data_IF_720107982409
#
_entry.id   IF_720107982409
#
_cell.length_a   1.000
_cell.length_b   1.000
_cell.length_c   1.000
_cell.angle_alpha   90.00
_cell.angle_beta   90.00
_cell.angle_gamma   90.00
#
_symmetry.space_group_name_H-M   'P 1'
#
loop_
_entity.id
_entity.type
_entity.pdbx_description
1 polymer ?
#
# COMPACT_ATOMS: atom_id res chain seq x y z
N UNK A 1 -8.55 -4.12 21.29
CA UNK A 1 -7.28 -3.59 21.29
C UNK A 1 -7.03 -2.14 20.96
N UNK A 2 -6.34 -1.21 21.95
CA UNK A 2 -5.73 -0.19 22.06
C UNK A 2 -5.20 0.17 21.29
N UNK A 3 -4.93 1.70 21.32
CA UNK A 3 -4.29 2.33 20.05
C UNK A 3 -2.90 1.82 20.42
N UNK A 4 -2.04 1.88 21.34
CA UNK A 4 -0.88 1.10 21.70
C UNK A 4 -0.47 0.15 20.72
N UNK A 5 -1.57 -0.80 21.69
CA UNK A 5 -0.73 -2.41 20.52
C UNK A 5 -1.58 -2.14 19.17
N UNK A 6 -2.53 -1.80 19.01
CA UNK A 6 -2.86 -1.63 17.30
C UNK A 6 -1.37 -0.56 16.47
N UNK A 7 -0.67 -0.05 16.76
CA UNK A 7 0.40 0.92 16.67
C UNK A 7 1.44 0.24 16.69
N UNK A 8 1.63 -0.90 17.51
CA UNK A 8 2.96 -1.79 17.18
C UNK A 8 2.76 -2.97 16.73
N UNK A 9 1.43 -3.77 16.55
CA UNK A 9 1.08 -4.51 15.23
C UNK A 9 0.98 -3.58 13.90
N UNK A 10 0.26 -2.61 13.66
CA UNK A 10 1.01 -1.97 12.15
C UNK A 10 2.73 -1.73 11.73
N UNK A 11 3.19 -1.27 13.16
CA UNK A 11 4.79 -1.25 12.84
C UNK A 11 5.08 -2.24 12.36
N UNK A 12 5.08 -3.30 13.55
CA UNK A 12 5.14 -4.71 13.03
C UNK A 12 5.14 -5.55 11.98
N UNK A 13 3.62 -5.53 11.61
CA UNK A 13 3.41 -5.83 9.74
C UNK A 13 3.80 -5.13 8.75
N UNK A 14 4.35 -3.54 9.05
CA UNK A 14 4.95 -2.96 7.78
C UNK A 14 6.15 -3.67 7.77
N UNK A 15 7.32 -3.85 8.92
CA UNK A 15 8.06 -4.25 8.85
C UNK A 15 8.50 -5.80 8.18
N UNK A 16 8.04 -6.34 8.34
CA UNK A 16 7.92 -7.59 7.92
C UNK A 16 6.63 -7.73 6.17
N UNK A 17 6.28 -6.94 5.82
CA UNK A 17 5.46 -6.58 4.45
C UNK A 17 7.49 -6.18 3.46
N UNK A 18 8.12 -5.30 4.11
CA UNK A 18 9.17 -4.47 3.52
C UNK A 18 10.52 -5.83 3.69
N UNK A 19 10.39 -6.91 4.89
CA UNK A 19 10.96 -7.96 4.75
C UNK A 19 11.01 -9.02 3.66
N UNK A 20 9.32 -9.40 3.28
CA UNK A 20 9.07 -10.06 2.57
C UNK A 20 9.38 -9.66 1.34
N UNK A 21 8.45 -8.55 0.70
CA UNK A 21 8.02 -7.97 -0.35
C UNK A 21 9.16 -6.70 -1.22
N UNK A 22 10.08 -6.05 -0.26
CA UNK A 22 10.29 -4.90 -0.22
C UNK A 22 9.79 -3.71 -0.66
N UNK A 23 8.58 -4.10 -0.13
CA UNK A 23 7.02 -2.81 -0.44
C UNK A 23 6.17 -3.26 0.65
N UNK A 24 5.65 -1.77 1.36
CA UNK A 24 4.32 -1.86 2.06
C UNK A 24 3.28 -1.57 1.14
N UNK A 25 1.89 -1.64 1.08
CA UNK A 25 0.99 -1.28 0.46
C UNK A 25 -0.40 -0.97 1.61
N UNK A 26 -1.27 -0.41 1.83
CA UNK A 26 -2.54 -0.27 2.39
C UNK A 26 -3.19 -1.61 2.24
N UNK A 27 -3.37 -2.03 1.21
CA UNK A 27 -4.25 -3.24 1.17
C UNK A 27 -3.23 -4.78 1.59
N UNK A 28 -1.96 -4.49 1.28
CA UNK A 28 -1.43 -5.53 2.07
C UNK A 28 -1.22 -5.45 3.48
N UNK A 29 -1.25 -4.29 3.75
CA UNK A 29 -1.20 -4.28 5.15
C UNK A 29 -2.29 -4.18 6.07
N UNK A 30 -3.51 -4.02 5.62
CA UNK A 30 -4.71 -4.64 5.73
C UNK A 30 -5.43 -6.10 5.83
N UNK A 31 -4.46 -7.00 4.49
CA UNK A 31 -4.45 -8.69 5.14
C UNK A 31 -3.70 -8.94 5.38
N UNK A 32 -2.54 -8.29 5.89
CA UNK A 32 -1.55 -9.37 7.18
C UNK A 32 -1.94 -8.97 8.07
N UNK A 33 -2.80 -8.24 8.96
CA UNK A 33 -3.41 -7.77 10.11
C UNK A 33 -4.37 -8.34 10.20
N UNK A 34 -4.95 -9.10 8.98
CA UNK A 34 -6.38 -9.90 9.00
C UNK A 34 -7.71 -8.98 8.69
N UNK A 35 -7.57 -7.71 8.24
CA UNK A 35 -8.54 -7.03 8.78
C UNK A 35 -9.39 -7.04 7.09
N UNK A 36 -8.95 -7.63 5.89
CA UNK A 36 -9.52 -8.50 5.19
C UNK A 36 -9.15 -9.82 4.67
N UNK A 37 -9.62 -10.58 3.87
CA UNK A 37 -9.26 -11.84 3.99
C UNK A 37 -9.30 -11.58 1.97
N UNK A 38 -7.95 -12.55 1.73
CA UNK A 38 -7.60 -12.64 0.42
C UNK A 38 -8.87 -12.93 -0.96
N UNK A 39 -9.41 -13.36 -0.45
CA UNK A 39 -11.53 -13.95 -1.01
C UNK A 39 -12.18 -12.67 -1.52
N UNK A 40 -12.01 -11.56 -0.25
CA UNK A 40 -12.73 -10.22 -0.31
C UNK A 40 -11.84 -9.62 -1.05
N UNK A 41 -10.67 -9.46 -1.34
CA UNK A 41 -9.55 -9.22 -2.13
C UNK A 41 -10.15 -9.20 -3.69
N UNK A 42 -10.15 -10.68 -3.90
CA UNK A 42 -10.50 -11.24 -4.78
C UNK A 42 -11.74 -10.34 -5.45
N UNK A 43 -12.67 -10.62 -4.66
CA UNK A 43 -13.81 -10.54 -5.25
C UNK A 43 -14.04 -8.45 -5.43
N UNK A 44 -13.21 -7.54 -4.41
CA UNK A 44 -13.21 -6.46 -5.01
C UNK A 44 -12.37 -6.25 -6.25
N UNK A 45 -11.50 -6.65 -6.29
CA UNK A 45 -10.30 -6.96 -7.67
C UNK A 45 -11.27 -7.13 -9.13
N UNK A 46 -12.01 -8.03 -9.10
CA UNK A 46 -13.05 -8.26 -9.84
C UNK A 46 -14.53 -7.24 -10.42
N UNK A 47 -14.36 -6.18 -9.01
CA UNK A 47 -15.76 -5.47 -9.23
C UNK A 47 -16.70 -5.72 -8.49
N UNK A 48 -16.91 -6.77 -7.86
CA UNK A 48 -18.03 -7.60 -7.35
C UNK A 48 -18.42 -6.58 -6.48
N UNK A 49 -17.28 -5.82 -5.41
CA UNK A 49 -17.58 -5.53 -4.08
C UNK A 49 -17.24 -3.78 -4.61
N UNK A 50 -18.01 -2.87 -4.77
CA UNK A 50 -17.87 -1.39 -5.42
C UNK A 50 -16.70 -0.86 -4.88
N UNK A 51 -16.42 -0.95 -3.17
CA UNK A 51 -15.21 -0.30 -2.41
C UNK A 51 -14.59 -0.93 -1.66
N UNK A 52 -13.21 -0.68 -1.22
CA UNK A 52 -12.21 -2.08 -0.43
C UNK A 52 -13.30 -2.02 0.99
N UNK A 53 -13.67 -0.09 1.32
CA UNK A 53 -13.52 -0.05 2.85
C UNK A 53 -15.18 -0.96 2.81
N UNK A 54 -15.93 -1.01 2.22
CA UNK A 54 -17.16 -1.78 2.41
C UNK A 54 -17.10 -3.23 3.06
N UNK A 55 -15.90 -3.79 2.65
CA UNK A 55 -15.51 -5.17 3.39
C UNK A 55 -14.31 -5.78 3.86
N UNK A 56 -13.85 -4.37 4.67
CA UNK A 56 -12.84 -4.11 5.84
C UNK A 56 -13.48 -4.41 6.79
N UNK A 57 -12.92 -5.21 8.01
CA UNK A 57 -13.56 -5.61 9.11
C UNK A 57 -12.69 -4.66 10.21
N UNK A 58 -13.78 -3.38 10.82
CA UNK A 58 -13.62 -2.62 11.68
C UNK A 58 -14.59 -1.71 11.19
N UNK A 59 -13.65 -0.02 11.96
CA UNK A 59 -14.32 0.96 11.70
C UNK A 59 -13.29 1.81 11.06
N UNK A 60 -13.99 3.13 10.56
CA UNK A 60 -13.74 4.08 9.59
C UNK A 60 -12.03 4.96 10.31
N UNK A 61 -12.51 5.22 12.00
CA UNK A 61 -11.70 5.43 12.78
C UNK A 61 -10.05 4.55 12.69
N UNK A 62 -10.30 3.39 13.17
CA UNK A 62 -9.95 2.44 13.13
C UNK A 62 -8.28 2.41 11.78
N UNK A 63 -9.18 2.12 10.40
CA UNK A 63 -8.71 2.48 9.26
C UNK A 63 -7.62 3.34 9.08
N UNK A 64 -8.19 5.16 9.20
CA UNK A 64 -7.73 6.36 9.69
C UNK A 64 -6.32 5.98 10.34
N UNK A 65 -6.24 5.54 11.23
CA UNK A 65 -5.43 5.05 12.62
C UNK A 65 -4.30 4.17 11.71
N UNK A 66 -5.04 2.94 11.28
CA UNK A 66 -3.60 2.34 10.42
C UNK A 66 -3.10 3.03 9.58
N UNK A 67 -4.06 3.65 8.68
CA UNK A 67 -2.96 4.12 7.60
C UNK A 67 -1.78 5.92 8.42
N UNK A 68 -2.57 6.22 9.09
CA UNK A 68 -1.49 7.20 9.45
C UNK A 68 -0.26 6.53 9.98
N UNK A 69 -0.60 5.37 10.88
CA UNK A 69 0.93 4.61 11.12
C UNK A 69 1.69 4.34 10.40
N UNK A 70 1.30 3.50 9.28
CA UNK A 70 1.85 2.77 7.78
C UNK A 70 2.43 3.96 7.46
N UNK A 71 2.27 5.33 7.39
CA UNK A 71 2.95 6.62 6.72
C UNK A 71 4.07 7.05 7.86
N UNK A 72 3.95 6.99 9.16
CA UNK A 72 4.90 7.61 10.17
C UNK A 72 6.14 6.23 10.12
N UNK A 73 5.39 5.02 10.27
CA UNK A 73 6.53 3.83 9.81
C UNK A 73 7.52 4.08 8.72
N UNK A 74 7.14 4.18 7.18
CA UNK A 74 7.19 4.04 6.14
C UNK A 74 8.19 5.65 6.45
N UNK A 75 8.14 7.23 6.80
CA UNK A 75 8.76 7.54 6.97
C UNK A 75 9.97 7.55 7.59
N UNK A 76 9.50 7.08 8.87
CA UNK A 76 11.03 6.61 9.64
C UNK A 76 12.15 5.28 9.26
N UNK A 77 11.86 4.86 8.33
CA UNK A 77 12.21 3.92 7.50
C UNK A 77 12.73 4.42 6.66
N UNK A 78 12.93 5.89 6.05
CA UNK A 78 12.98 6.59 4.90
C UNK A 78 12.61 5.46 3.54
N UNK A 79 11.36 4.97 3.86
CA UNK A 79 10.41 4.51 2.40
C UNK A 79 10.31 5.84 1.31
N UNK A 80 10.26 5.27 -0.06
CA UNK A 80 10.35 6.13 -1.47
C UNK A 80 8.51 5.96 -0.87
N UNK A 81 7.64 6.55 -1.46
CA UNK A 81 6.33 6.82 -2.17
C UNK A 81 6.34 6.59 -3.38
N UNK A 82 5.44 5.33 -4.12
CA UNK A 82 4.95 5.08 -5.07
C UNK A 82 3.69 4.98 -5.43
N UNK A 83 3.50 5.56 -5.91
CA UNK A 83 1.42 5.82 -6.70
C UNK A 83 1.19 4.53 -7.63
N UNK A 84 0.37 4.02 -7.24
CA UNK A 84 -0.23 2.47 -7.80
C UNK A 84 -1.98 2.75 -8.13
N UNK A 85 -1.74 2.69 -9.48
CA UNK A 85 -3.12 2.89 -10.05
C UNK A 85 -3.96 1.42 -9.61
N UNK A 86 -5.20 0.94 -9.35
CA UNK A 86 -5.91 0.16 -9.14
C UNK A 86 -6.85 -0.51 -10.13
N UNK A 87 -6.78 -1.33 -11.19
CA UNK A 87 -7.43 -1.46 -12.32
C UNK A 87 -8.68 -3.17 -11.63
N UNK A 88 -9.66 -2.60 -12.29
CA UNK A 88 -10.29 -3.77 -12.41
C UNK A 88 -10.04 -5.19 -13.24
N UNK A 89 -9.73 -6.23 -12.64
CA UNK A 89 -9.50 -7.28 -13.61
C UNK A 89 -10.63 -8.25 -13.99
N UNK A 90 -9.97 -8.77 -15.28
CA UNK A 90 -10.97 -9.85 -15.80
C UNK A 90 -11.59 -8.96 -17.43
N UNK A 91 -12.01 -9.30 -18.57
CA UNK A 91 -12.40 -9.02 -19.72
C UNK A 91 -13.33 -7.81 -19.28
N UNK A 92 -13.11 -6.89 -20.13
CA UNK A 92 -13.80 -5.16 -20.65
C UNK A 92 -13.32 -4.70 -20.24
N UNK A 93 -13.89 -3.20 -20.31
CA UNK A 93 -13.44 -1.64 -20.10
C UNK A 93 -12.41 -1.41 -18.52
N UNK A 94 -11.20 -1.63 -19.02
CA UNK A 94 -10.78 -0.92 -17.43
C UNK A 94 -10.92 0.17 -16.79
N UNK A 95 -11.86 -0.50 -15.96
CA UNK A 95 -12.22 0.47 -14.63
C UNK A 95 -11.35 0.84 -13.24
N UNK A 96 -11.10 1.98 -13.03
CA UNK A 96 -10.26 2.14 -11.85
C UNK A 96 -11.11 1.82 -10.40
N UNK A 97 -10.77 1.00 -9.77
CA UNK A 97 -11.25 0.52 -8.31
C UNK A 97 -11.15 1.70 -7.33
N UNK A 98 -12.07 1.56 -6.13
CA UNK A 98 -12.20 2.58 -5.42
C UNK A 98 -12.27 1.83 -4.45
N UNK A 99 -11.26 3.19 -3.57
CA UNK A 99 -10.86 2.30 -2.11
C UNK A 99 -12.29 2.50 -1.15
N UNK A 100 -12.75 3.81 -1.28
CA UNK A 100 -13.44 4.30 -0.45
C UNK A 100 -14.63 4.71 -0.63
N UNK A 101 -15.97 4.79 0.55
CA UNK A 101 -17.30 5.55 -0.21
C UNK A 101 -17.59 6.67 -0.84
N UNK A 102 -16.43 7.34 -0.25
CA UNK A 102 -16.60 9.05 -0.60
C UNK A 102 -16.05 8.94 -2.21
N UNK A 103 -15.17 8.25 -2.59
CA UNK A 103 -14.51 8.27 -3.95
C UNK A 103 -13.49 9.78 -4.03
N UNK A 104 -13.30 10.28 -2.83
CA UNK A 104 -12.44 11.28 -2.11
C UNK A 104 -11.16 11.55 -2.56
N UNK A 105 -10.36 12.56 -4.02
CA UNK A 105 -9.22 12.00 -4.46
C UNK A 105 -7.65 11.65 -3.75
N UNK A 106 -7.89 12.47 -2.31
CA UNK A 106 -6.71 12.25 -1.13
C UNK A 106 -6.91 11.23 -0.53
N UNK A 107 -8.54 10.44 -0.50
CA UNK A 107 -8.50 9.22 0.34
C UNK A 107 -8.36 7.76 -0.45
N UNK A 108 -8.73 8.34 -1.95
CA UNK A 108 -7.93 7.41 -2.99
C UNK A 108 -6.51 7.22 -2.91
N UNK A 109 -5.76 8.34 -3.32
CA UNK A 109 -4.49 8.54 -3.32
C UNK A 109 -3.37 7.33 -2.03
N UNK A 110 -4.07 8.43 -1.04
CA UNK A 110 -3.58 7.37 0.03
C UNK A 110 -3.70 6.30 0.30
N UNK A 111 -4.76 5.38 -0.12
CA UNK A 111 -4.75 4.12 -0.30
C UNK A 111 -4.12 3.19 -1.17
N UNK A 112 -4.06 4.07 -2.30
CA UNK A 112 -3.09 3.48 -3.52
C UNK A 112 -1.63 4.14 -3.77
N UNK A 113 -0.77 4.78 -2.32
CA UNK A 113 0.26 4.72 -2.31
C UNK A 113 0.88 4.02 -1.79
N UNK A 114 2.09 3.10 -2.37
CA UNK A 114 2.60 2.47 -1.75
C UNK A 114 4.45 2.80 -1.14
N UNK A 115 5.01 2.32 -0.09
CA UNK A 115 6.03 2.64 0.41
C UNK A 115 6.91 1.21 0.05
N UNK A 116 8.16 1.91 -0.93
CA UNK A 116 8.96 1.18 -1.51
C UNK A 116 10.36 1.17 -0.91
N UNK A 117 11.33 0.42 -0.80
CA UNK A 117 12.27 0.50 -0.39
C UNK A 117 13.05 1.13 -1.14
N UNK A 118 14.26 1.99 -0.81
CA UNK A 118 15.16 2.86 -2.31
C UNK A 118 15.81 1.96 -2.50
N UNK A 119 15.84 1.47 -3.88
CA UNK A 119 16.90 1.10 -4.87
C UNK A 119 18.39 1.14 -4.39
N UNK A 120 19.49 1.40 -4.33
CA UNK A 120 20.37 1.72 -4.20
C UNK A 120 20.85 2.40 -5.14
N UNK A 121 21.60 3.80 -5.62
CA UNK A 121 21.81 4.15 -6.49
C UNK A 121 22.53 3.16 -7.33
N UNK A 122 22.34 2.51 -8.64
CA UNK A 122 24.15 2.12 -9.19
C UNK A 122 24.76 3.38 -9.73
N UNK A 123 26.19 2.56 -9.46
CA UNK A 123 27.26 3.16 -9.65
C UNK A 123 27.19 4.02 -11.23
N UNK A 124 26.74 5.12 -11.49
CA UNK A 124 27.34 5.46 -12.52
C UNK A 124 28.62 5.20 -13.25
N UNK A 125 28.92 3.71 -13.75
CA UNK A 125 30.11 3.57 -14.63
C UNK A 125 30.11 4.74 -15.50
N UNK A 126 31.75 5.29 -14.76
CA UNK A 126 32.27 6.32 -15.75
C UNK A 126 32.52 6.17 -17.31
N UNK A 127 31.72 7.25 -17.63
CA UNK A 127 32.11 7.30 -19.40
C UNK A 127 33.43 7.78 -19.28
N UNK A 128 34.23 7.39 -18.37
CA UNK A 128 35.58 8.58 -18.91
C UNK A 128 36.82 7.54 -19.18
N UNK A 129 36.55 6.46 -20.51
CA UNK A 129 37.99 6.02 -20.80
C UNK A 129 37.24 5.85 -22.31
N UNK A 130 37.04 6.45 -22.78
CA UNK A 130 37.11 6.88 -24.51
C UNK A 130 36.92 7.78 -25.12
N UNK A 131 38.25 8.59 -24.73
CA UNK A 131 38.68 9.97 -25.08
C UNK A 131 39.90 10.31 -24.54
N UNK A 132 41.02 9.21 -25.12
CA UNK A 132 42.56 9.00 -24.34
C UNK A 132 43.05 8.53 -26.05
N UNK A 133 43.23 9.25 -26.81
CA UNK A 133 43.46 9.21 -28.06
C UNK A 133 45.11 9.96 -27.86
#
# INVERSE_FOLDING_TARGET
MNRQELHIKVRSAVHQLIHEKGYASPLDLFVKMGKISSKLVEEWRFGRVPYLERVLHGNLAQFSFIMAKLRETAREMDLKESYTVYLKWGKGPKCQLRFSKSGDTDVERNYSTHFIVKKPKAPLLAQDELTKL
#
